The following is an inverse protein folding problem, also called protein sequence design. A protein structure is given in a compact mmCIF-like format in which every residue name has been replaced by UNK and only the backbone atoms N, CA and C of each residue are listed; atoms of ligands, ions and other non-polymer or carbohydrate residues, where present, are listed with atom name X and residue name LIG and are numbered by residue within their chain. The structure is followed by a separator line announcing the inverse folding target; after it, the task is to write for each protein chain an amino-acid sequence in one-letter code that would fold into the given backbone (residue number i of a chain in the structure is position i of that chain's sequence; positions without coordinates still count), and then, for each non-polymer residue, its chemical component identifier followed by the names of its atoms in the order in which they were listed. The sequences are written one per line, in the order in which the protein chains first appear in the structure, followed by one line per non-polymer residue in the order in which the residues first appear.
data_IF_351742923206
#
_entry.id   IF_351742923206
#
_cell.length_a   1.000
_cell.length_b   1.000
_cell.length_c   1.000
_cell.angle_alpha   90.00
_cell.angle_beta   90.00
_cell.angle_gamma   90.00
#
_symmetry.space_group_name_H-M   'P 1'
#
loop_
_entity.id
_entity.type
_entity.pdbx_description
1 polymer ?
#
# COMPACT_ATOMS: atom_id res chain seq x y z
N UNK A 1 7.29 -40.74 -21.01
CA UNK A 1 7.28 -38.68 -20.66
C UNK A 1 6.27 -39.05 -19.42
N UNK A 2 5.16 -40.01 -19.20
CA UNK A 2 4.20 -39.96 -18.07
C UNK A 2 4.54 -39.86 -16.62
N UNK A 3 5.70 -41.22 -16.52
CA UNK A 3 6.64 -41.59 -15.27
C UNK A 3 6.93 -40.70 -14.71
N UNK A 4 7.90 -40.12 -15.68
CA UNK A 4 9.46 -39.12 -15.08
C UNK A 4 8.07 -37.78 -14.39
N UNK A 5 6.41 -37.63 -14.68
CA UNK A 5 5.98 -36.38 -14.28
C UNK A 5 5.63 -36.99 -12.43
N UNK A 6 4.73 -38.45 -12.52
CA UNK A 6 4.92 -39.01 -11.61
C UNK A 6 5.61 -38.76 -10.46
N UNK A 7 6.79 -39.33 -10.79
CA UNK A 7 7.76 -39.24 -9.84
C UNK A 7 8.48 -38.53 -9.10
N UNK A 8 8.45 -37.01 -9.84
CA UNK A 8 8.40 -35.60 -9.09
C UNK A 8 7.30 -35.39 -8.33
N UNK A 9 6.42 -35.72 -8.90
CA UNK A 9 5.03 -35.31 -7.96
C UNK A 9 4.91 -36.13 -6.73
N UNK A 10 5.21 -37.42 -6.31
CA UNK A 10 5.61 -38.20 -5.39
C UNK A 10 6.99 -37.71 -4.61
N UNK A 11 7.71 -37.51 -5.31
CA UNK A 11 9.03 -36.91 -3.98
C UNK A 11 8.54 -35.27 -3.21
N UNK A 12 7.80 -34.63 -4.30
CA UNK A 12 7.31 -33.14 -3.37
C UNK A 12 6.30 -33.98 -2.32
N UNK A 13 5.79 -34.45 -2.90
CA UNK A 13 4.31 -35.04 -1.47
C UNK A 13 5.67 -35.36 -0.02
N UNK A 14 6.49 -36.64 -0.45
CA UNK A 14 7.27 -37.09 0.82
C UNK A 14 7.72 -36.02 1.27
N UNK A 15 8.56 -34.86 0.52
CA UNK A 15 9.35 -33.79 1.16
C UNK A 15 8.35 -33.19 2.28
N UNK A 16 7.45 -32.99 1.86
CA UNK A 16 6.13 -32.06 2.63
C UNK A 16 5.62 -32.81 3.98
N UNK A 17 5.60 -33.95 3.99
CA UNK A 17 4.77 -35.29 5.01
C UNK A 17 6.67 -34.87 5.93
N UNK A 18 7.86 -35.18 5.00
CA UNK A 18 8.78 -34.95 5.82
C UNK A 18 9.22 -34.07 7.24
N UNK A 19 8.95 -32.58 6.47
CA UNK A 19 8.72 -31.56 6.90
C UNK A 19 7.80 -31.16 7.78
N UNK A 20 6.51 -31.22 7.80
CA UNK A 20 5.46 -31.55 8.86
C UNK A 20 5.61 -32.42 10.04
N UNK A 21 6.31 -33.64 9.83
CA UNK A 21 6.84 -34.19 10.60
C UNK A 21 8.10 -33.69 11.55
N UNK A 22 9.24 -33.00 11.08
CA UNK A 22 10.07 -32.20 11.46
C UNK A 22 9.47 -31.35 12.69
N UNK A 23 8.91 -30.39 11.79
CA UNK A 23 7.95 -29.33 12.85
C UNK A 23 7.68 -29.42 13.93
N UNK A 24 6.88 -30.86 13.82
CA UNK A 24 5.58 -31.18 14.84
C UNK A 24 6.90 -31.37 16.14
N UNK A 25 8.13 -32.63 15.33
CA UNK A 25 9.13 -32.90 16.33
C UNK A 25 9.59 -32.06 17.20
N UNK A 26 9.92 -30.94 16.60
CA UNK A 26 10.71 -29.57 16.93
C UNK A 26 9.79 -28.59 17.89
N UNK A 27 8.24 -28.60 17.79
CA UNK A 27 7.82 -28.64 19.04
C UNK A 27 7.36 -28.67 20.07
N UNK A 28 7.39 -30.20 19.81
CA UNK A 28 7.50 -31.59 21.12
C UNK A 28 8.46 -31.43 21.73
N UNK A 29 9.72 -30.29 21.81
CA UNK A 29 10.96 -30.85 22.15
C UNK A 29 11.83 -32.26 21.88
N UNK A 30 11.38 -32.72 20.89
CA UNK A 30 12.01 -34.15 20.27
C UNK A 30 13.38 -34.10 19.47
N UNK A 31 13.38 -32.54 18.79
CA UNK A 31 13.96 -32.31 17.69
C UNK A 31 14.57 -30.84 18.14
N UNK A 32 16.00 -30.25 17.95
CA UNK A 32 16.15 -29.65 18.00
C UNK A 32 16.25 -28.78 16.89
N UNK A 33 15.62 -27.15 17.25
CA UNK A 33 16.00 -26.07 16.21
C UNK A 33 16.71 -25.44 15.62
N UNK A 34 17.39 -25.27 14.12
CA UNK A 34 18.41 -24.60 13.93
C UNK A 34 18.15 -23.14 13.50
N UNK A 35 17.81 -22.70 14.78
CA UNK A 35 17.18 -20.71 14.37
C UNK A 35 18.22 -20.75 13.56
N UNK A 36 18.20 -19.52 12.76
CA UNK A 36 18.84 -18.60 12.09
C UNK A 36 18.43 -17.08 12.73
N UNK A 37 18.72 -16.71 14.09
CA UNK A 37 18.63 -15.55 14.96
C UNK A 37 18.57 -13.92 13.88
N UNK A 38 19.93 -14.09 12.87
CA UNK A 38 19.79 -12.87 12.24
C UNK A 38 18.81 -12.94 11.16
N UNK A 39 18.56 -13.70 10.75
CA UNK A 39 17.28 -13.80 9.69
C UNK A 39 16.01 -13.57 10.30
N UNK A 40 15.44 -13.70 11.40
CA UNK A 40 14.79 -14.23 12.00
C UNK A 40 14.60 -12.11 12.82
N UNK A 41 15.88 -11.25 13.00
CA UNK A 41 15.74 -9.92 13.18
C UNK A 41 15.10 -9.19 12.03
N UNK A 42 15.79 -9.87 10.39
CA UNK A 42 15.77 -9.02 9.21
C UNK A 42 13.97 -9.69 9.00
N UNK A 43 13.63 -10.59 9.49
CA UNK A 43 11.66 -10.64 9.01
C UNK A 43 11.03 -9.70 9.61
N UNK A 44 11.56 -9.21 11.17
CA UNK A 44 10.88 -8.44 12.13
C UNK A 44 11.14 -7.29 11.62
N UNK A 45 12.28 -6.64 11.28
CA UNK A 45 12.55 -4.95 10.32
C UNK A 45 12.13 -5.04 9.41
N UNK A 46 11.29 -6.30 8.50
CA UNK A 46 10.58 -6.37 7.08
C UNK A 46 9.42 -6.05 7.49
N UNK A 47 8.72 -6.62 8.25
CA UNK A 47 7.01 -6.79 8.38
C UNK A 47 6.77 -5.41 9.55
N UNK A 48 7.94 -4.61 10.27
CA UNK A 48 7.95 -3.27 10.73
C UNK A 48 7.49 -2.46 9.26
N UNK A 49 8.97 -2.67 8.78
CA UNK A 49 8.77 -1.39 7.63
C UNK A 49 7.08 -1.69 6.71
N UNK A 50 7.35 -2.65 6.33
CA UNK A 50 5.87 -2.80 6.00
C UNK A 50 4.52 -1.90 6.20
N UNK A 51 4.73 -2.18 7.61
CA UNK A 51 3.32 -1.67 8.51
C UNK A 51 3.36 -0.31 9.06
N UNK A 52 4.41 0.65 8.87
CA UNK A 52 4.56 1.87 8.71
C UNK A 52 4.48 2.24 6.83
N UNK A 53 4.94 1.66 5.80
CA UNK A 53 4.68 2.11 5.03
C UNK A 53 2.91 1.82 4.69
N UNK A 54 2.12 0.81 5.08
CA UNK A 54 1.18 0.64 5.11
C UNK A 54 -0.05 1.58 5.64
N UNK A 55 0.75 2.20 6.59
CA UNK A 55 0.25 3.05 7.68
C UNK A 55 0.44 4.97 7.11
N UNK A 56 1.00 4.30 6.33
CA UNK A 56 1.62 5.90 5.78
C UNK A 56 0.53 6.08 4.83
N UNK A 57 0.61 5.08 3.62
CA UNK A 57 -0.37 4.89 2.86
C UNK A 57 -1.77 5.33 2.91
N UNK A 58 -2.06 5.13 4.34
CA UNK A 58 -3.46 5.47 4.68
C UNK A 58 -3.68 6.53 5.02
N UNK A 59 -2.93 7.39 5.85
CA UNK A 59 -2.64 8.66 6.51
C UNK A 59 -2.64 9.58 4.92
N UNK A 60 -1.84 8.97 4.15
CA UNK A 60 -1.81 9.99 2.99
C UNK A 60 -2.80 9.89 1.97
N UNK A 61 -4.09 8.43 1.71
CA UNK A 61 -5.11 8.83 1.32
C UNK A 61 -6.35 9.80 2.09
N UNK A 62 -5.66 9.56 3.30
CA UNK A 62 -6.69 10.58 4.10
C UNK A 62 -6.79 12.24 3.73
N UNK A 63 -5.49 12.25 3.38
CA UNK A 63 -5.13 13.83 3.27
C UNK A 63 -5.53 14.11 2.44
N UNK A 64 -5.22 13.25 1.04
CA UNK A 64 -5.51 13.68 -0.46
C UNK A 64 -7.52 13.70 -0.67
N UNK A 65 -7.90 12.93 0.59
CA UNK A 65 -9.48 12.80 0.86
C UNK A 65 -9.74 14.16 1.32
N UNK A 66 -8.93 15.06 2.14
CA UNK A 66 -9.37 16.45 2.78
C UNK A 66 -9.22 17.51 1.92
N UNK A 67 -7.95 17.29 0.96
CA UNK A 67 -7.74 18.20 0.21
C UNK A 67 -9.13 18.64 -0.98
N UNK A 68 -9.72 17.25 -1.68
CA UNK A 68 -10.99 17.36 -2.21
C UNK A 68 -12.43 18.01 -1.54
N UNK A 69 -12.12 17.60 0.05
CA UNK A 69 -12.89 18.25 0.79
C UNK A 69 -12.87 20.05 0.94
N UNK A 70 -11.85 20.15 0.97
CA UNK A 70 -11.33 21.51 0.82
C UNK A 70 -11.83 22.08 -0.65
N UNK A 71 -11.33 21.58 -1.61
CA UNK A 71 -11.52 22.20 -2.81
C UNK A 71 -12.93 22.28 -3.58
N UNK A 72 -13.66 21.50 -3.04
CA UNK A 72 -14.99 21.70 -2.60
C UNK A 72 -15.72 22.56 -1.84
N UNK A 73 -15.33 22.95 -0.80
CA UNK A 73 -15.78 23.79 -0.07
C UNK A 73 -15.18 25.50 -0.72
N UNK A 74 -13.78 25.40 -0.98
CA UNK A 74 -13.51 26.22 -0.98
C UNK A 74 -14.22 27.20 -3.03
N UNK A 75 -14.49 25.93 -3.08
CA UNK A 75 -15.64 26.45 -4.51
C UNK A 75 -17.13 27.21 -4.29
N UNK A 76 -17.38 25.63 -3.36
CA UNK A 76 -19.14 26.45 -2.85
C UNK A 76 -18.82 28.50 -2.38
N UNK A 77 -18.19 28.30 -1.64
CA UNK A 77 -17.80 29.82 -0.85
C UNK A 77 -17.70 30.86 -2.11
N UNK A 78 -16.95 30.13 -3.23
CA UNK A 78 -16.44 31.80 -4.14
C UNK A 78 -17.36 31.42 -5.12
N UNK A 79 -18.59 30.21 -5.45
CA UNK A 79 -20.01 30.41 -6.09
C UNK A 79 -20.93 31.56 -4.96
N UNK A 80 -20.89 31.30 -3.79
CA UNK A 80 -22.08 32.06 -3.27
C UNK A 80 -21.61 33.64 -3.26
N UNK A 81 -20.72 33.57 -3.20
CA UNK A 81 -20.26 35.07 -3.18
C UNK A 81 -20.41 35.85 -4.56
N UNK A 82 -20.69 34.56 -5.67
CA UNK A 82 -20.33 35.48 -6.90
C UNK A 82 -21.98 35.35 -7.40
N UNK A 83 -22.69 34.60 -6.58
CA UNK A 83 -24.13 35.02 -6.27
C UNK A 83 -24.70 36.04 -6.13
N UNK A 84 -24.14 36.62 -4.40
CA UNK A 84 -24.66 37.64 -4.03
C UNK A 84 -24.17 39.08 -5.02
N UNK A 85 -23.05 38.36 -5.81
CA UNK A 85 -22.56 39.67 -6.59
C UNK A 85 -23.73 40.33 -7.57
N UNK A 86 -23.81 41.93 -6.95
CA UNK A 86 -24.90 42.48 -8.28
C UNK A 86 -24.31 42.89 -9.40
N UNK A 87 -24.73 42.61 -11.01
CA UNK A 87 -23.94 42.54 -12.14
C UNK A 87 -23.75 43.78 -12.82
N UNK A 88 -24.08 44.67 -11.60
CA UNK A 88 -22.98 46.18 -12.03
C UNK A 88 -22.10 46.25 -11.30
N UNK A 89 -21.68 45.67 -10.14
CA UNK A 89 -20.72 45.54 -9.19
C UNK A 89 -19.54 45.49 -9.93
N UNK A 90 -18.34 46.49 -9.44
CA UNK A 90 -16.96 46.37 -10.60
C UNK A 90 -16.44 44.96 -9.70
N UNK A 91 -15.88 44.77 -10.65
CA UNK A 91 -14.81 42.91 -10.45
C UNK A 91 -15.88 41.97 -10.17
N UNK A 92 -16.73 41.29 -10.62
CA UNK A 92 -18.08 40.35 -10.31
C UNK A 92 -17.35 39.52 -11.24
N UNK A 93 -16.77 39.35 -12.75
CA UNK A 93 -16.49 38.72 -13.58
C UNK A 93 -14.83 38.50 -13.08
N UNK A 94 -13.80 39.09 -12.43
CA UNK A 94 -13.03 39.05 -11.99
C UNK A 94 -13.15 37.57 -10.30
N UNK A 95 -14.14 38.18 -9.77
CA UNK A 95 -14.75 37.30 -8.82
C UNK A 95 -14.42 35.93 -8.80
N UNK A 96 -15.49 35.64 -10.27
CA UNK A 96 -15.94 34.48 -10.91
C UNK A 96 -14.46 33.73 -11.06
N UNK A 97 -13.63 34.34 -11.91
CA UNK A 97 -11.91 34.01 -12.46
C UNK A 97 -11.30 33.73 -11.75
N UNK A 98 -11.31 34.04 -10.62
CA UNK A 98 -10.19 33.69 -9.26
C UNK A 98 -11.28 32.36 -8.98
N UNK A 99 -12.29 31.97 -8.65
CA UNK A 99 -12.70 30.81 -8.39
C UNK A 99 -12.47 29.82 -9.11
N UNK A 100 -12.80 29.96 -10.35
CA UNK A 100 -11.50 28.77 -11.79
C UNK A 100 -10.70 28.46 -11.08
N UNK A 101 -9.97 30.01 -11.35
CA UNK A 101 -8.32 29.74 -11.17
C UNK A 101 -7.79 28.96 -10.09
N UNK A 102 -8.37 29.00 -8.82
CA UNK A 102 -8.00 28.23 -7.25
C UNK A 102 -8.73 26.76 -7.76
N UNK A 103 -9.99 26.47 -8.69
CA UNK A 103 -10.28 25.21 -8.93
C UNK A 103 -9.05 24.31 -9.58
N UNK A 104 -8.71 24.86 -10.16
CA UNK A 104 -7.70 24.41 -11.42
C UNK A 104 -6.07 24.32 -10.32
N UNK A 105 -6.46 25.24 -9.70
CA UNK A 105 -4.97 24.68 -8.65
C UNK A 105 -4.83 23.77 -7.81
N UNK A 106 -6.21 23.57 -7.16
CA UNK A 106 -7.02 22.15 -6.84
C UNK A 106 -6.53 20.87 -7.18
N UNK A 107 -7.40 20.99 -8.31
CA UNK A 107 -7.24 19.79 -9.11
C UNK A 107 -5.39 19.19 -9.45
N UNK A 108 -4.67 20.32 -9.83
CA UNK A 108 -3.23 20.14 -10.33
C UNK A 108 -2.74 19.63 -8.92
N UNK A 109 -2.97 20.26 -7.98
CA UNK A 109 -2.13 19.29 -6.56
C UNK A 109 -2.67 18.33 -6.05
N UNK A 110 -4.02 18.15 -6.16
CA UNK A 110 -4.49 16.86 -5.61
C UNK A 110 -3.93 15.70 -6.71
N UNK A 111 -3.44 15.96 -7.85
CA UNK A 111 -3.21 14.50 -9.05
C UNK A 111 -1.97 14.92 -9.18
N UNK A 112 -0.92 15.87 -8.62
CA UNK A 112 0.21 15.92 -8.44
C UNK A 112 0.90 15.07 -7.27
N UNK A 113 0.11 14.61 -5.86
CA UNK A 113 0.15 14.39 -5.17
C UNK A 113 -0.06 12.73 -5.41
N UNK A 114 -1.45 12.78 -5.83
CA UNK A 114 -1.60 10.93 -6.24
C UNK A 114 -0.39 10.41 -7.32
N UNK A 115 0.07 10.90 -8.72
CA UNK A 115 1.13 10.77 -9.31
C UNK A 115 2.39 10.43 -8.89
N UNK A 116 2.85 11.43 -8.01
CA UNK A 116 3.96 11.66 -7.24
C UNK A 116 4.10 11.10 -6.06
N UNK A 117 3.29 10.91 -4.94
CA UNK A 117 3.17 10.31 -3.78
C UNK A 117 2.97 8.80 -3.60
N UNK A 118 1.45 8.88 -3.98
CA UNK A 118 0.26 7.76 -3.48
C UNK A 118 1.05 6.60 -4.61
N UNK A 119 0.74 6.83 -5.79
CA UNK A 119 1.36 6.18 -6.97
C UNK A 119 2.70 5.37 -6.81
N UNK A 120 3.77 5.84 -6.03
CA UNK A 120 5.24 5.63 -5.75
C UNK A 120 5.02 4.86 -4.78
N UNK A 121 4.48 4.97 -3.20
CA UNK A 121 4.11 4.45 -2.23
C UNK A 121 3.62 3.48 -2.22
N UNK A 122 2.55 2.92 -3.37
CA UNK A 122 2.04 2.22 -3.61
C UNK A 122 2.58 1.17 -4.50
N UNK A 123 3.37 1.56 -5.15
CA UNK A 123 4.26 0.57 -6.08
C UNK A 123 5.46 -0.11 -5.06
N UNK A 124 6.04 0.68 -3.80
CA UNK A 124 6.51 0.43 -3.27
C UNK A 124 6.41 -0.78 -2.35
N UNK A 125 5.28 -0.62 -1.75
CA UNK A 125 4.05 -1.67 -0.86
C UNK A 125 4.15 -2.84 -1.79
N UNK A 126 3.65 -2.50 -3.14
CA UNK A 126 3.28 -3.85 -3.62
C UNK A 126 4.22 -4.56 -4.07
N UNK A 127 6.12 -4.47 -3.84
CA UNK A 127 7.27 -5.44 -3.35
C UNK A 127 7.46 -6.06 -2.44
N UNK A 128 6.70 -6.01 -1.49
CA UNK A 128 6.45 -7.15 0.15
C UNK A 128 5.89 -8.22 -0.39
N UNK A 129 4.26 -8.09 -0.85
CA UNK A 129 4.22 -9.71 -1.11
C UNK A 129 4.88 -10.68 -1.82
N UNK A 130 5.57 -10.54 -2.66
CA UNK A 130 6.62 -11.32 -3.70
C UNK A 130 7.57 -12.07 -2.63
N UNK A 131 8.58 -10.76 -1.67
CA UNK A 131 9.11 -11.04 -0.70
C UNK A 131 8.66 -11.72 0.67
N UNK A 132 7.52 -11.60 0.66
CA UNK A 132 6.72 -12.78 2.17
C UNK A 132 7.06 -14.26 1.36
N UNK A 133 6.73 -14.20 0.27
CA UNK A 133 6.54 -15.40 -0.27
C UNK A 133 8.02 -16.01 -0.25
N UNK A 134 8.76 -15.38 -0.99
CA UNK A 134 10.29 -15.88 -0.43
C UNK A 134 10.94 -16.42 0.53
N UNK A 135 10.37 -15.10 1.91
CA UNK A 135 11.36 -16.23 2.95
C UNK A 135 10.13 -17.12 3.77
N UNK A 136 9.29 -16.93 3.37
CA UNK A 136 8.02 -18.33 3.95
C UNK A 136 8.44 -19.74 3.28
N UNK A 137 8.88 -19.67 2.34
CA UNK A 137 9.40 -20.67 1.47
C UNK A 137 10.15 -21.63 1.91
N UNK A 138 11.33 -20.16 2.78
CA UNK A 138 12.85 -20.29 3.16
C UNK A 138 12.46 -20.96 4.95
N UNK A 139 11.01 -20.80 5.41
CA UNK A 139 10.80 -21.19 6.51
C UNK A 139 10.48 -22.40 6.47
N UNK A 140 10.12 -22.71 5.16
CA UNK A 140 9.27 -24.62 5.06
C UNK A 140 7.58 -24.54 5.47
N UNK A 141 7.31 -23.19 5.51
CA UNK A 141 5.50 -23.04 5.72
C UNK A 141 5.31 -23.43 4.22
N UNK A 142 5.48 -24.25 3.58
CA UNK A 142 4.96 -24.43 2.49
C UNK A 142 4.79 -26.35 2.54
#
# INVERSE_FOLDING_TARGET
MADIKTGIFAKNVQKRLNRAQEKVLQKLGKADETKDEQFEEYVQNFKRQEAEGTRLQRELRGYLAAIKGMQEASMKLTESLHEVYEPDWYGREDVKMVGEKCDVLWEDFHQKLVDGSLLTLDTYLGQFPDIKVFYSVYKGKK
#
